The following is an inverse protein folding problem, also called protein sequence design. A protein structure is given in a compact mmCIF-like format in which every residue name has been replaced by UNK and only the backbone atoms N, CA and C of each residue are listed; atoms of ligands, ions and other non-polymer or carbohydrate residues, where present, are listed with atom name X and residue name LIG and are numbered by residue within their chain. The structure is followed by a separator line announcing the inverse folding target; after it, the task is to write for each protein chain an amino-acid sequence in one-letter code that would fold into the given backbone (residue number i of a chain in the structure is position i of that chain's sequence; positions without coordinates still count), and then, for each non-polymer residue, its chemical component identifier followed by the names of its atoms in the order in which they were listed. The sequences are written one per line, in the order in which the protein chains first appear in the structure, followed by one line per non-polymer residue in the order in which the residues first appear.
data_IF_354175797082
#
_entry.id   IF_354175797082
#
_cell.length_a   1.000
_cell.length_b   1.000
_cell.length_c   1.000
_cell.angle_alpha   90.00
_cell.angle_beta   90.00
_cell.angle_gamma   90.00
#
_symmetry.space_group_name_H-M   'P 1'
#
loop_
_entity.id
_entity.type
_entity.pdbx_description
1 polymer ?
#
# COMPACT_ATOMS: atom_id res chain seq x y z
N UNK A 1 28.53 0.16 -0.58
CA UNK A 1 27.60 1.48 -0.37
C UNK A 1 26.69 0.60 0.51
N UNK A 2 26.42 1.23 1.85
CA UNK A 2 25.70 0.46 2.78
C UNK A 2 24.39 0.48 2.17
N UNK A 3 23.18 -0.54 2.24
CA UNK A 3 21.80 0.24 1.88
C UNK A 3 20.80 0.21 3.40
N UNK A 4 19.92 0.75 3.29
CA UNK A 4 18.83 0.81 4.21
C UNK A 4 17.86 0.05 3.71
N UNK A 5 17.45 -0.37 4.87
CA UNK A 5 16.27 -0.75 4.54
C UNK A 5 14.81 -0.26 5.22
N UNK A 6 13.86 0.68 5.27
CA UNK A 6 12.42 1.10 6.01
C UNK A 6 11.40 0.80 5.28
N UNK A 7 10.78 -0.07 6.71
CA UNK A 7 9.23 -0.42 6.63
C UNK A 7 8.39 0.62 6.79
N UNK A 8 7.34 0.98 5.14
CA UNK A 8 6.49 1.28 5.85
C UNK A 8 4.98 0.69 5.67
N UNK A 9 4.42 0.89 6.51
CA UNK A 9 2.57 0.27 7.20
C UNK A 9 1.89 0.97 6.68
N UNK A 10 1.03 0.56 5.45
CA UNK A 10 -0.13 1.38 5.66
C UNK A 10 -1.35 0.17 6.61
N UNK A 11 -2.42 1.35 7.00
CA UNK A 11 -3.58 1.11 7.77
C UNK A 11 -5.06 1.05 6.90
N UNK A 12 -5.30 0.01 6.17
CA UNK A 12 -6.40 0.36 5.44
C UNK A 12 -7.73 -0.22 6.23
N UNK A 13 -8.53 0.94 7.07
CA UNK A 13 -9.80 0.99 7.56
C UNK A 13 -10.92 0.34 6.92
N UNK A 14 -11.79 0.50 7.68
CA UNK A 14 -13.12 -0.11 7.09
C UNK A 14 -13.50 0.35 5.58
N UNK A 15 -12.83 -0.03 4.74
CA UNK A 15 -13.29 0.63 3.61
C UNK A 15 -14.41 -0.61 2.70
N UNK A 16 -15.65 0.56 1.96
CA UNK A 16 -16.91 -0.34 1.94
C UNK A 16 -15.94 -1.17 -0.04
N UNK A 17 -17.05 -2.48 -0.21
CA UNK A 17 -16.40 -3.40 -1.13
C UNK A 17 -16.95 -2.61 -2.49
N UNK A 18 -17.53 -1.26 -2.18
CA UNK A 18 -18.17 -1.08 -3.74
C UNK A 18 -16.50 0.11 -4.17
N UNK A 19 -16.04 0.81 -3.37
CA UNK A 19 -15.23 2.12 -3.59
C UNK A 19 -13.39 1.22 -3.82
N UNK A 20 -13.55 1.02 -5.49
CA UNK A 20 -12.19 0.24 -5.94
C UNK A 20 -11.86 1.38 -7.16
N UNK A 21 -10.71 1.79 -7.24
CA UNK A 21 -9.25 1.30 -6.32
C UNK A 21 -9.37 2.35 -4.97
N UNK A 22 -9.10 1.67 -3.34
CA UNK A 22 -8.83 2.06 -2.38
C UNK A 22 -7.12 2.93 -2.58
N UNK A 23 -7.06 3.91 -2.14
CA UNK A 23 -5.59 4.76 -2.29
C UNK A 23 -5.15 5.33 -0.86
N UNK A 24 -3.87 4.85 -0.25
CA UNK A 24 -3.11 5.79 0.71
C UNK A 24 -1.99 5.68 0.62
N UNK A 25 -1.63 6.97 1.29
CA UNK A 25 0.36 7.75 0.94
C UNK A 25 0.19 7.77 2.38
N UNK A 26 1.64 7.47 2.57
CA UNK A 26 2.90 7.43 4.04
C UNK A 26 3.98 8.02 3.70
N UNK A 27 4.02 9.18 3.71
CA UNK A 27 5.79 9.46 4.43
C UNK A 27 6.11 9.24 5.18
N UNK A 28 7.76 8.89 4.24
CA UNK A 28 8.76 8.15 5.14
C UNK A 28 10.26 9.21 4.93
N UNK A 29 11.15 8.92 6.28
CA UNK A 29 12.36 9.76 5.92
C UNK A 29 13.35 8.08 6.09
N UNK A 30 14.59 8.62 5.60
CA UNK A 30 16.01 7.95 5.26
C UNK A 30 17.02 8.71 6.00
N UNK A 31 17.93 7.65 6.98
CA UNK A 31 19.24 8.06 7.01
C UNK A 31 20.38 7.91 6.89
N UNK A 32 20.36 9.43 6.49
CA UNK A 32 21.54 9.36 5.62
C UNK A 32 21.54 9.82 4.05
N UNK A 33 22.87 10.12 3.09
CA UNK A 33 22.15 10.78 2.07
C UNK A 33 22.10 9.92 0.73
N UNK A 34 20.93 9.67 0.33
CA UNK A 34 20.96 8.48 -0.97
C UNK A 34 21.70 8.91 -2.08
N UNK A 35 21.90 7.68 -3.11
CA UNK A 35 22.99 7.76 -3.94
C UNK A 35 21.87 8.43 -4.93
N UNK A 36 22.65 8.97 -5.94
CA UNK A 36 21.97 10.12 -7.07
C UNK A 36 22.48 9.38 -8.36
N UNK A 37 21.65 9.08 -9.43
CA UNK A 37 22.18 8.99 -10.77
C UNK A 37 21.62 9.31 -11.87
N UNK A 38 22.25 10.68 -12.32
CA UNK A 38 21.37 11.58 -13.08
C UNK A 38 20.98 12.93 -12.34
N UNK A 39 21.02 12.74 -11.46
CA UNK A 39 20.32 13.93 -10.58
C UNK A 39 18.90 13.11 -9.85
N UNK A 40 18.74 12.05 -10.15
CA UNK A 40 17.62 11.50 -9.47
C UNK A 40 18.18 10.40 -7.97
N UNK A 41 17.79 10.65 -7.01
CA UNK A 41 17.54 9.62 -5.73
C UNK A 41 17.30 8.05 -6.31
N UNK A 42 18.37 6.97 -5.63
CA UNK A 42 18.41 5.59 -6.09
C UNK A 42 17.91 5.08 -5.22
N UNK A 43 16.69 4.73 -4.96
CA UNK A 43 15.77 3.95 -4.11
C UNK A 43 14.65 2.81 -5.02
N UNK A 44 14.24 1.82 -4.24
CA UNK A 44 13.25 0.72 -4.80
C UNK A 44 12.25 0.50 -3.56
N UNK A 45 11.06 0.16 -3.87
CA UNK A 45 9.95 -0.37 -2.70
C UNK A 45 9.15 -1.39 -3.67
N UNK A 46 9.41 -2.50 -2.43
CA UNK A 46 8.43 -3.68 -2.53
C UNK A 46 7.61 -4.11 -1.35
N UNK A 47 6.67 -5.32 -1.97
CA UNK A 47 5.48 -5.21 -1.32
C UNK A 47 6.08 -6.59 -0.26
N UNK A 48 6.00 -6.49 1.17
CA UNK A 48 6.82 -7.04 1.97
C UNK A 48 5.82 -8.15 2.52
N UNK A 49 4.39 -7.67 3.14
CA UNK A 49 3.36 -8.17 3.50
C UNK A 49 2.38 -7.11 3.47
N UNK A 50 1.00 -8.09 3.15
CA UNK A 50 -0.04 -7.88 3.01
C UNK A 50 -1.11 -8.68 4.16
N UNK A 51 -2.07 -8.43 5.30
CA UNK A 51 -3.23 -8.73 5.48
C UNK A 51 -4.31 -7.89 5.59
N UNK A 52 -5.48 -8.76 4.75
CA UNK A 52 -6.71 -8.44 4.98
C UNK A 52 -7.63 -8.79 5.54
N UNK A 53 -8.28 -8.07 6.23
CA UNK A 53 -9.77 -9.04 6.37
C UNK A 53 -10.72 -8.45 6.11
N UNK A 54 -11.46 -9.41 5.53
CA UNK A 54 -13.47 -8.65 5.68
C UNK A 54 -14.16 -8.93 6.33
N UNK A 55 -15.13 -8.04 6.51
CA UNK A 55 -15.64 -7.58 7.46
C UNK A 55 -17.31 -7.88 7.25
N UNK A 56 -18.11 -8.48 7.40
CA UNK A 56 -19.04 -9.57 6.63
C UNK A 56 -20.35 -9.10 7.78
N UNK A 57 -21.74 -8.65 7.40
CA UNK A 57 -22.76 -8.46 8.59
C UNK A 57 -23.68 -9.72 8.24
N UNK A 58 -24.02 -10.70 7.74
CA UNK A 58 -24.36 -11.39 7.40
C UNK A 58 -24.10 -12.94 7.16
N UNK A 59 -24.71 -14.28 6.96
CA UNK A 59 -24.20 -15.47 6.92
C UNK A 59 -23.73 -15.85 5.32
N UNK A 60 -22.22 -16.39 5.29
CA UNK A 60 -21.44 -16.31 4.35
C UNK A 60 -22.41 -17.38 3.51
N UNK A 61 -23.08 -17.42 2.58
CA UNK A 61 -23.57 -18.03 0.96
C UNK A 61 -22.49 -18.24 0.45
N UNK A 62 -21.17 -18.36 0.13
CA UNK A 62 -20.22 -19.12 -0.63
C UNK A 62 -19.67 -18.33 -1.34
N UNK A 63 -19.08 -17.16 -1.47
CA UNK A 63 -18.84 -16.18 -2.18
C UNK A 63 -16.68 -15.95 -1.85
N UNK A 64 -15.86 -16.75 -2.46
CA UNK A 64 -14.49 -16.27 -2.35
C UNK A 64 -14.58 -15.31 -2.66
N UNK A 65 -14.21 -13.79 -2.15
CA UNK A 65 -13.88 -12.51 -3.00
C UNK A 65 -11.79 -13.08 -3.15
N UNK A 66 -11.71 -12.41 -4.12
CA UNK A 66 -10.37 -12.33 -4.77
C UNK A 66 -9.99 -10.89 -4.67
N UNK A 67 -9.10 -10.57 -3.98
CA UNK A 67 -8.10 -9.37 -4.03
C UNK A 67 -7.84 -9.81 -5.61
N UNK A 68 -7.73 -8.68 -6.62
CA UNK A 68 -7.08 -8.96 -7.86
C UNK A 68 -5.89 -8.39 -8.07
N UNK A 69 -5.40 -7.43 -7.35
CA UNK A 69 -3.95 -6.79 -7.15
C UNK A 69 -3.34 -5.65 -6.08
N UNK A 70 -2.21 -5.96 -5.58
CA UNK A 70 -1.50 -4.91 -4.92
C UNK A 70 -0.66 -3.65 -5.79
N UNK A 71 -1.13 -2.19 -5.66
CA UNK A 71 0.38 -1.66 -6.38
C UNK A 71 0.90 -0.70 -5.43
N UNK A 72 2.30 -0.82 -5.56
CA UNK A 72 2.96 0.25 -4.72
C UNK A 72 4.03 1.29 -5.57
N UNK A 73 3.86 2.25 -5.42
CA UNK A 73 5.03 3.15 -6.43
C UNK A 73 5.05 4.34 -4.88
N UNK A 74 6.74 4.94 -5.56
CA UNK A 74 7.02 5.91 -4.98
C UNK A 74 6.57 7.30 -5.23
N UNK A 75 5.98 8.62 -4.58
CA UNK A 75 5.18 9.38 -4.81
C UNK A 75 5.97 10.74 -4.36
N UNK A 76 6.13 12.03 -5.13
CA UNK A 76 6.59 13.31 -4.29
C UNK A 76 5.64 13.30 -2.88
N UNK A 77 6.17 14.01 -2.27
CA UNK A 77 5.70 14.35 -0.98
C UNK A 77 5.48 15.77 -0.40
N UNK A 78 4.92 16.88 -0.44
CA UNK A 78 4.93 18.24 -0.23
C UNK A 78 5.50 18.57 1.70
N UNK A 79 5.21 17.43 2.08
CA UNK A 79 6.07 17.21 3.77
C UNK A 79 7.35 17.68 3.85
N UNK A 80 8.27 18.51 4.16
CA UNK A 80 9.23 18.93 4.34
C UNK A 80 9.77 17.54 5.07
N UNK A 81 8.87 17.53 6.56
CA UNK A 81 9.86 16.48 7.43
C UNK A 81 9.84 14.87 6.85
N UNK A 82 9.38 14.74 5.83
CA UNK A 82 9.52 14.03 4.73
C UNK A 82 10.59 13.18 3.75
N UNK A 83 11.08 12.53 3.61
CA UNK A 83 12.49 12.28 2.54
C UNK A 83 11.88 12.07 1.12
N UNK A 84 10.24 11.23 1.70
CA UNK A 84 9.56 10.61 0.11
C UNK A 84 8.55 10.13 1.03
N UNK A 85 7.61 9.65 -0.25
CA UNK A 85 6.03 9.12 0.52
C UNK A 85 6.23 7.78 -0.89
N UNK A 86 5.37 6.74 -0.50
CA UNK A 86 4.98 5.57 -0.84
C UNK A 86 3.15 5.71 -1.00
N UNK A 87 2.70 5.47 -2.21
CA UNK A 87 1.04 5.02 -2.59
C UNK A 87 0.70 3.98 -2.90
N UNK A 88 0.26 3.13 -1.56
CA UNK A 88 -0.41 1.94 -1.96
C UNK A 88 -1.82 2.25 -2.53
N UNK A 89 -2.15 1.20 -3.41
CA UNK A 89 -3.60 1.37 -4.56
C UNK A 89 -3.47 -0.40 -4.42
N UNK A 90 -5.04 -0.73 -3.86
CA UNK A 90 -5.21 -1.86 -3.67
C UNK A 90 -6.83 -1.78 -4.76
N UNK A 91 -6.52 -2.59 -5.51
CA UNK A 91 -8.07 -3.67 -6.63
C UNK A 91 -8.61 -4.33 -6.11
N UNK A 92 -10.00 -4.34 -6.34
CA UNK A 92 -10.94 -5.56 -6.19
C UNK A 92 -11.79 -5.69 -7.23
N UNK A 93 -12.01 -7.24 -7.62
CA UNK A 93 -13.03 -7.11 -8.06
C UNK A 93 -14.49 -7.35 -7.65
N UNK A 94 -15.60 -6.65 -7.83
CA UNK A 94 -16.99 -7.43 -7.56
C UNK A 94 -17.13 -8.40 -8.13
N UNK A 95 -17.64 -9.39 -7.16
CA UNK A 95 -18.02 -10.50 -8.00
C UNK A 95 -19.92 -10.20 -8.69
N UNK A 96 -19.77 -11.18 -10.18
CA UNK A 96 -20.99 -10.45 -10.69
C UNK A 96 -22.12 -10.65 -10.29
N UNK A 97 -22.28 -11.73 -9.22
CA UNK A 97 -23.49 -11.89 -8.39
C UNK A 97 -23.66 -10.48 -7.40
N UNK A 98 -22.80 -10.55 -7.38
CA UNK A 98 -23.04 -8.83 -6.15
C UNK A 98 -23.81 -7.70 -6.76
N UNK A 99 -24.09 -8.06 -8.05
CA UNK A 99 -24.65 -6.72 -8.77
C UNK A 99 -26.61 -6.78 -8.40
N UNK A 100 -26.89 -7.37 -7.43
CA UNK A 100 -27.75 -7.36 -7.08
C UNK A 100 -28.60 -7.18 -5.44
N UNK A 101 -28.49 -6.83 -4.83
CA UNK A 101 -28.61 -5.53 -3.61
C UNK A 101 -27.40 -6.64 -2.60
N UNK A 102 -27.70 -5.61 -1.97
CA UNK A 102 -27.32 -5.47 -0.29
C UNK A 102 -26.28 -6.19 0.13
N UNK A 103 -25.20 -6.30 0.22
CA UNK A 103 -23.69 -7.02 0.42
C UNK A 103 -23.21 -5.41 0.91
N UNK A 104 -23.53 -5.11 2.12
CA UNK A 104 -22.19 -4.94 3.19
C UNK A 104 -20.81 -5.18 3.27
N UNK A 105 -20.54 -5.55 2.69
CA UNK A 105 -18.97 -6.27 3.01
C UNK A 105 -17.84 -4.52 3.23
N UNK A 106 -17.27 -4.87 4.07
CA UNK A 106 -15.85 -4.13 4.47
C UNK A 106 -15.12 -4.88 4.58
N UNK A 107 -12.89 -4.06 4.14
CA UNK A 107 -12.16 -4.60 4.33
C UNK A 107 -11.17 -3.59 5.18
N UNK A 108 -10.98 -4.37 6.42
CA UNK A 108 -9.68 -3.36 7.01
C UNK A 108 -8.34 -4.59 6.80
N UNK A 109 -7.06 -3.26 7.13
CA UNK A 109 -5.69 -4.84 7.05
C UNK A 109 -5.12 -3.87 7.25
N UNK A 110 -3.66 -4.40 7.39
CA UNK A 110 -2.52 -3.51 7.29
C UNK A 110 -1.83 -4.26 5.93
N UNK A 111 -0.76 -3.30 5.07
CA UNK A 111 0.00 -3.44 4.34
C UNK A 111 1.76 -2.84 4.40
N UNK A 112 2.53 -3.64 4.44
CA UNK A 112 3.58 -3.34 4.84
C UNK A 112 4.56 -3.27 3.47
N UNK A 113 4.88 -2.39 2.86
CA UNK A 113 6.06 -1.78 1.91
C UNK A 113 7.10 -1.40 3.15
N UNK A 114 8.58 -2.18 1.86
CA UNK A 114 9.95 -2.62 2.26
C UNK A 114 10.64 -1.10 1.32
N UNK A 115 10.64 0.05 1.66
CA UNK A 115 11.80 0.88 1.18
C UNK A 115 13.56 0.51 0.92
N UNK A 116 13.75 0.19 -0.15
CA UNK A 116 15.48 0.06 -0.17
C UNK A 116 16.15 1.15 -0.43
N UNK A 117 17.22 1.57 -0.17
CA UNK A 117 17.85 2.71 -0.25
C UNK A 117 19.21 2.26 -0.40
N UNK A 118 19.91 2.90 -1.67
CA UNK A 118 21.50 3.15 -1.64
C UNK A 118 22.05 4.10 -1.05
N UNK A 119 22.31 4.13 0.17
CA UNK A 119 23.55 5.27 0.98
C UNK A 119 24.65 5.26 0.10
N UNK A 120 25.39 6.57 0.16
CA UNK A 120 26.80 7.32 0.24
C UNK A 120 27.04 7.48 1.35
N UNK A 121 28.45 7.15 1.87
CA UNK A 121 29.32 7.46 2.99
C UNK A 121 29.18 9.26 2.80
N UNK A 122 28.98 9.57 4.34
CA UNK A 122 28.74 10.83 4.18
C UNK A 122 30.24 11.80 3.76
#
# INVERSE_FOLDING_TARGET
MPIEFKPVTFTVGDTPMGDSPCKQTVGFSLTGTVRKVKNKSVWSVALQSYSLEVLYNHTVTHCMMSLDQVGLKIVPTENPDYDAAVELTIWRRNHPNDAKGDVNWQYRGAVTALVIADLTSS
#
